data_IF_184978845491
#
_entry.id   IF_184978845491
#
_cell.length_a   1.000
_cell.length_b   1.000
_cell.length_c   1.000
_cell.angle_alpha   90.00
_cell.angle_beta   90.00
_cell.angle_gamma   90.00
#
_symmetry.space_group_name_H-M   'P 1'
#
loop_
_entity.id
_entity.type
_entity.pdbx_description
1 polymer ?
#
# COMPACT_ATOMS: atom_id res chain seq x y z
N UNK A 1 -18.03 26.69 8.09
CA UNK A 1 -19.24 26.58 8.68
C UNK A 1 -20.07 26.13 7.85
N UNK A 2 -20.63 26.30 6.68
CA UNK A 2 -21.18 25.49 5.57
C UNK A 2 -21.50 24.00 5.30
N UNK A 3 -20.52 23.23 5.48
CA UNK A 3 -20.84 21.80 5.68
C UNK A 3 -21.14 21.33 6.29
N UNK A 4 -22.08 21.84 7.71
CA UNK A 4 -22.04 21.14 9.08
C UNK A 4 -23.82 21.22 8.94
N UNK A 5 -23.85 22.37 8.37
CA UNK A 5 -25.67 22.80 8.08
C UNK A 5 -26.42 22.54 7.01
N UNK A 6 -25.28 22.08 6.39
CA UNK A 6 -25.96 21.69 4.75
C UNK A 6 -26.53 20.27 4.95
N UNK A 7 -28.35 20.08 4.46
CA UNK A 7 -29.06 19.75 4.23
C UNK A 7 -28.87 18.49 2.99
N UNK A 8 -29.69 17.33 3.57
CA UNK A 8 -29.38 15.97 2.57
C UNK A 8 -29.38 16.60 1.20
N UNK A 9 -30.24 17.69 0.54
CA UNK A 9 -30.48 17.93 -0.47
C UNK A 9 -29.33 18.59 -1.01
N UNK A 10 -28.79 19.23 -0.47
CA UNK A 10 -27.36 20.46 -0.65
C UNK A 10 -26.12 19.61 -0.30
N UNK A 11 -26.10 18.02 0.00
CA UNK A 11 -24.93 17.20 -0.03
C UNK A 11 -25.30 16.22 -1.54
N UNK A 12 -26.33 15.92 -1.86
CA UNK A 12 -26.98 15.29 -3.42
C UNK A 12 -26.39 16.44 -4.20
N UNK A 13 -26.69 17.72 -4.04
CA UNK A 13 -25.99 18.59 -5.20
C UNK A 13 -24.59 18.85 -5.08
N UNK A 14 -23.61 18.99 -4.40
CA UNK A 14 -22.19 18.77 -3.92
C UNK A 14 -21.95 17.98 -4.83
N UNK A 15 -22.59 16.30 -4.61
CA UNK A 15 -21.93 15.39 -5.09
C UNK A 15 -21.92 14.81 -6.26
N UNK A 16 -23.00 16.16 -7.12
CA UNK A 16 -22.16 15.74 -8.66
C UNK A 16 -21.50 16.73 -9.26
N UNK A 17 -21.14 18.03 -8.28
CA UNK A 17 -19.86 18.96 -8.73
C UNK A 17 -18.58 18.22 -7.85
N UNK A 18 -18.26 16.90 -7.34
CA UNK A 18 -17.30 16.05 -7.44
C UNK A 18 -16.91 15.64 -8.86
N UNK A 19 -15.67 15.68 -8.83
CA UNK A 19 -14.75 14.91 -10.06
C UNK A 19 -14.66 13.62 -9.43
N UNK A 20 -15.70 12.85 -9.56
CA UNK A 20 -15.50 11.29 -9.26
C UNK A 20 -14.48 10.67 -10.38
N UNK A 21 -13.98 11.08 -11.10
CA UNK A 21 -12.74 9.79 -11.75
C UNK A 21 -11.79 10.69 -10.93
N UNK A 22 -11.46 11.76 -10.96
CA UNK A 22 -10.00 12.33 -10.66
C UNK A 22 -10.45 12.01 -8.91
N UNK A 23 -10.97 11.43 -8.25
CA UNK A 23 -11.35 11.02 -6.88
C UNK A 23 -10.72 9.74 -7.13
N UNK A 24 -11.30 8.83 -7.75
CA UNK A 24 -11.19 7.31 -7.79
C UNK A 24 -9.81 7.38 -8.39
N UNK A 25 -8.88 8.11 -9.55
CA UNK A 25 -7.77 8.02 -9.72
C UNK A 25 -6.76 8.60 -8.45
N UNK A 26 -7.00 9.53 -7.63
CA UNK A 26 -6.67 10.09 -6.79
C UNK A 26 -6.11 9.04 -5.27
N UNK A 27 -7.57 8.41 -5.37
CA UNK A 27 -7.49 7.03 -4.16
C UNK A 27 -6.95 5.79 -4.85
N UNK A 28 -6.78 5.31 -5.80
CA UNK A 28 -5.94 4.36 -6.62
C UNK A 28 -4.58 4.29 -6.48
N UNK A 29 -4.32 5.74 -7.12
CA UNK A 29 -3.19 6.28 -6.43
C UNK A 29 -2.63 6.38 -5.25
N UNK A 30 -3.33 6.72 -3.93
CA UNK A 30 -3.37 7.27 -2.66
C UNK A 30 -3.02 5.15 -1.79
N UNK A 31 -3.53 4.64 -2.50
CA UNK A 31 -3.69 2.79 -2.49
C UNK A 31 -2.23 2.61 -2.68
N UNK A 32 -1.41 2.95 -4.02
CA UNK A 32 -0.19 2.70 -4.80
C UNK A 32 0.81 3.30 -3.72
N UNK A 33 0.34 4.32 -2.42
CA UNK A 33 0.98 5.60 -2.02
C UNK A 33 1.53 5.48 -0.46
N UNK A 34 0.44 4.51 0.10
CA UNK A 34 0.58 4.58 1.51
C UNK A 34 2.15 3.77 2.29
N UNK A 35 2.98 3.75 1.68
CA UNK A 35 4.02 2.85 1.80
C UNK A 35 5.05 4.18 1.80
N UNK A 36 4.91 5.54 1.50
CA UNK A 36 5.61 6.75 1.87
C UNK A 36 6.99 6.73 0.33
N UNK A 37 5.80 6.00 -0.79
CA UNK A 37 6.52 6.04 -2.48
C UNK A 37 5.74 7.41 -3.19
N UNK A 38 5.11 8.08 -2.98
CA UNK A 38 5.19 9.81 -3.74
C UNK A 38 6.32 10.38 -3.86
N UNK A 39 7.60 9.88 -3.26
CA UNK A 39 8.54 10.55 -4.10
C UNK A 39 9.45 9.19 -5.00
N UNK A 40 8.89 8.09 -5.01
CA UNK A 40 9.71 7.03 -5.93
C UNK A 40 8.94 7.47 -7.53
N UNK A 41 9.79 7.88 -8.19
CA UNK A 41 9.29 7.85 -9.56
C UNK A 41 9.83 6.63 -10.35
N UNK A 42 8.24 5.45 -10.38
CA UNK A 42 8.63 4.17 -10.95
C UNK A 42 8.73 4.88 -12.47
N UNK A 43 9.29 3.69 -13.49
CA UNK A 43 8.75 4.15 -14.88
C UNK A 43 7.14 3.58 -14.93
N UNK A 44 6.37 4.45 -15.61
CA UNK A 44 5.19 4.12 -16.50
C UNK A 44 4.69 2.73 -16.10
N UNK A 45 5.75 2.09 -17.14
CA UNK A 45 5.65 0.41 -16.77
C UNK A 45 5.59 -0.39 -15.26
N UNK A 46 6.29 -0.15 -14.16
CA UNK A 46 5.87 -0.35 -13.06
C UNK A 46 4.41 -0.39 -12.61
N UNK A 47 3.97 1.13 -12.91
CA UNK A 47 2.43 1.33 -12.30
C UNK A 47 1.31 0.54 -13.26
N UNK A 48 1.84 -0.01 -14.36
CA UNK A 48 0.54 -0.86 -15.08
C UNK A 48 1.09 -1.94 -14.33
N UNK A 49 2.20 -2.67 -13.99
CA UNK A 49 2.59 -3.87 -13.66
C UNK A 49 1.24 -4.07 -12.61
N UNK A 50 1.69 -3.20 -11.44
CA UNK A 50 1.05 -2.90 -9.68
C UNK A 50 -0.65 -2.94 -10.67
N UNK A 51 -1.01 -1.74 -11.52
CA UNK A 51 -2.45 -1.87 -11.76
C UNK A 51 -2.93 -3.46 -12.19
N UNK A 52 -2.29 -3.95 -12.94
CA UNK A 52 -2.23 -5.62 -13.36
C UNK A 52 -2.90 -6.52 -12.07
N UNK A 53 -1.44 -6.12 -10.94
CA UNK A 53 -2.24 -7.35 -10.25
C UNK A 53 -2.95 -7.02 -9.16
N UNK A 54 -3.12 -6.02 -8.69
CA UNK A 54 -4.62 -5.14 -8.48
C UNK A 54 -5.98 -5.80 -8.94
N UNK A 55 -6.14 -5.78 -10.10
CA UNK A 55 -6.94 -6.37 -11.12
C UNK A 55 -7.14 -7.73 -10.85
N UNK A 56 -5.80 -8.38 -10.61
CA UNK A 56 -5.53 -9.85 -10.29
C UNK A 56 -6.46 -10.50 -9.11
N UNK A 57 -5.53 -9.53 -8.31
CA UNK A 57 -6.16 -9.93 -6.53
C UNK A 57 -7.82 -9.74 -6.40
N UNK A 58 -8.35 -8.40 -7.21
CA UNK A 58 -9.41 -8.70 -7.74
C UNK A 58 -10.24 -9.85 -8.25
N UNK A 59 -10.36 -9.77 -9.60
CA UNK A 59 -10.95 -11.02 -10.26
C UNK A 59 -10.79 -12.58 -9.30
N UNK A 60 -9.44 -12.28 -8.50
CA UNK A 60 -9.44 -13.87 -7.44
C UNK A 60 -10.28 -13.62 -6.54
N UNK A 61 -10.86 -12.65 -6.00
CA UNK A 61 -11.86 -12.20 -5.06
C UNK A 61 -12.72 -13.16 -4.87
N UNK A 62 -13.63 -13.49 -5.62
CA UNK A 62 -14.93 -13.95 -6.10
C UNK A 62 -14.72 -15.36 -5.93
N UNK A 63 -13.90 -16.21 -6.75
CA UNK A 63 -13.67 -17.79 -6.76
C UNK A 63 -12.70 -18.05 -4.90
N UNK A 64 -12.30 -16.94 -4.81
CA UNK A 64 -11.74 -16.90 -3.19
C UNK A 64 -13.06 -17.46 -2.25
N UNK A 65 -13.77 -16.36 -2.00
CA UNK A 65 -14.81 -16.54 -1.31
C UNK A 65 -16.16 -17.80 -1.43
N UNK A 66 -16.14 -17.94 -3.11
CA UNK A 66 -17.23 -19.36 -3.72
C UNK A 66 -16.32 -20.32 -2.57
N UNK A 67 -15.27 -20.85 -2.26
CA UNK A 67 -14.78 -21.56 -1.30
C UNK A 67 -14.37 -21.65 -0.54
N UNK A 68 -14.17 -20.52 0.12
CA UNK A 68 -14.68 -20.61 1.93
C UNK A 68 -15.64 -21.08 2.22
N UNK A 69 -17.06 -20.66 1.26
CA UNK A 69 -18.37 -21.33 1.70
C UNK A 69 -18.33 -22.80 1.64
N UNK A 70 -17.61 -23.10 0.94
CA UNK A 70 -17.37 -24.53 0.45
C UNK A 70 -16.95 -25.37 1.57
N UNK A 71 -15.71 -24.56 2.02
CA UNK A 71 -14.87 -25.09 3.05
C UNK A 71 -15.36 -24.90 4.71
N UNK A 72 -16.25 -24.34 4.61
CA UNK A 72 -17.46 -24.09 6.04
C UNK A 72 -15.93 -23.14 6.95
N UNK A 73 -15.36 -22.40 6.19
CA UNK A 73 -14.64 -21.34 7.11
C UNK A 73 -15.86 -20.34 7.91
N UNK A 74 -14.64 -19.73 8.89
CA UNK A 74 -15.16 -18.05 9.49
C UNK A 74 -15.36 -17.47 8.15
N UNK A 75 -17.12 -17.13 8.17
CA UNK A 75 -17.41 -15.63 7.46
C UNK A 75 -17.30 -14.64 8.16
N UNK A 76 -16.68 -14.70 9.27
CA UNK A 76 -17.23 -13.12 10.45
C UNK A 76 -15.95 -12.70 9.98
N UNK A 77 -14.80 -13.03 10.06
CA UNK A 77 -13.09 -12.42 9.72
C UNK A 77 -13.42 -11.67 8.04
N UNK A 78 -13.95 -12.74 7.58
CA UNK A 78 -13.76 -12.30 6.02
C UNK A 78 -14.72 -11.35 5.71
N UNK A 79 -16.01 -11.14 6.42
CA UNK A 79 -16.76 -10.04 6.11
C UNK A 79 -16.83 -8.81 6.79
N UNK A 80 -15.30 -8.81 7.85
CA UNK A 80 -15.43 -7.86 8.59
C UNK A 80 -13.75 -7.42 7.57
N UNK A 81 -12.72 -8.27 6.79
CA UNK A 81 -11.91 -7.55 6.06
C UNK A 81 -12.34 -6.83 5.12
N UNK A 82 -13.53 -7.28 4.71
CA UNK A 82 -14.81 -6.74 2.98
C UNK A 82 -15.49 -5.79 3.56
N UNK A 83 -15.91 -5.40 4.31
CA UNK A 83 -17.22 -4.21 4.96
C UNK A 83 -16.09 -3.32 5.29
N UNK A 84 -14.84 -3.39 5.86
CA UNK A 84 -14.05 -2.11 6.59
C UNK A 84 -13.32 -1.56 5.21
N UNK A 85 -13.04 -2.00 4.43
CA UNK A 85 -12.59 -0.79 3.25
C UNK A 85 -13.42 -0.55 2.65
N UNK A 86 -14.87 -1.14 2.65
CA UNK A 86 -16.31 -0.38 1.69
C UNK A 86 -16.60 0.72 2.55
N UNK A 87 -16.84 0.21 3.95
CA UNK A 87 -17.03 1.40 4.84
C UNK A 87 -16.22 2.50 4.70
N UNK A 88 -15.07 2.44 4.78
CA UNK A 88 -13.75 3.34 4.81
C UNK A 88 -13.93 4.50 3.37
N UNK A 89 -14.31 3.61 1.91
CA UNK A 89 -14.13 4.15 0.94
C UNK A 89 -15.22 5.13 0.75
N UNK A 90 -16.64 4.73 0.92
CA UNK A 90 -18.10 5.46 1.76
C UNK A 90 -17.95 6.61 2.36
N UNK A 91 -17.01 6.55 3.23
CA UNK A 91 -16.53 7.29 4.32
C UNK A 91 -15.36 8.86 3.69
N UNK A 92 -14.65 8.30 2.61
CA UNK A 92 -14.17 8.63 1.82
C UNK A 92 -14.77 9.41 0.56
N UNK A 93 -15.61 9.07 0.71
CA UNK A 93 -16.62 9.59 -0.95
C UNK A 93 -17.09 10.71 0.12
N UNK A 94 -17.80 10.57 1.01
CA UNK A 94 -18.71 11.44 2.04
C UNK A 94 -17.67 12.73 2.40
N UNK A 95 -16.76 12.51 2.73
CA UNK A 95 -15.48 13.43 3.40
C UNK A 95 -15.01 14.70 1.88
N UNK A 96 -15.44 13.71 0.86
CA UNK A 96 -14.86 14.66 -0.57
C UNK A 96 -15.96 15.50 -0.39
N UNK A 97 -17.80 15.24 -0.70
CA UNK A 97 -18.65 16.01 -0.99
C UNK A 97 -18.71 16.91 0.20
N UNK A 98 -17.82 16.82 1.58
CA UNK A 98 -17.73 17.57 3.16
C UNK A 98 -16.60 18.72 2.23
N UNK A 99 -15.43 18.42 1.53
CA UNK A 99 -14.70 19.23 1.00
C UNK A 99 -15.04 20.21 -0.17
N UNK A 100 -15.82 19.87 -0.90
CA UNK A 100 -16.69 20.70 -1.98
C UNK A 100 -17.78 21.50 -1.59
N UNK A 101 -18.43 20.83 -0.35
CA UNK A 101 -19.35 22.14 -0.01
C UNK A 101 -18.36 23.15 1.08
N UNK A 102 -17.11 22.97 1.78
CA UNK A 102 -16.40 23.60 2.18
C UNK A 102 -15.68 24.86 1.32
N UNK A 103 -15.81 24.18 -0.12
CA UNK A 103 -14.70 24.95 -0.88
C UNK A 103 -13.40 25.12 -0.85
N UNK A 104 -13.27 23.99 -0.25
CA UNK A 104 -11.95 23.40 -0.43
C UNK A 104 -11.26 22.35 -1.70
N UNK A 105 -9.84 22.55 -1.81
CA UNK A 105 -9.83 21.91 -3.23
C UNK A 105 -9.62 20.22 -2.98
N UNK A 106 -10.21 19.56 -4.46
CA UNK A 106 -10.47 18.05 -4.34
C UNK A 106 -8.93 17.42 -3.98
N UNK A 107 -8.50 17.60 -3.09
CA UNK A 107 -7.29 16.76 -2.76
C UNK A 107 -7.06 15.96 -1.59
N UNK A 108 -7.94 14.47 -1.85
CA UNK A 108 -7.30 13.62 -0.33
C UNK A 108 -6.31 13.83 -0.23
N UNK A 109 -5.62 13.49 1.34
CA UNK A 109 -3.99 13.24 1.18
C UNK A 109 -4.13 11.56 1.19
N UNK A 110 -2.62 11.24 0.11
CA UNK A 110 -2.27 9.95 0.50
C UNK A 110 -2.75 8.94 1.70
N UNK A 111 -2.59 9.53 3.06
CA UNK A 111 -1.96 8.92 4.25
C UNK A 111 -3.21 8.49 4.36
N UNK A 112 -4.43 8.74 4.67
CA UNK A 112 -5.94 8.56 4.83
C UNK A 112 -5.72 6.52 4.44
N UNK A 113 -5.14 6.23 3.59
CA UNK A 113 -4.75 4.64 3.07
C UNK A 113 -3.89 4.12 3.59
N UNK A 114 -3.47 4.83 4.74
CA UNK A 114 -2.32 3.91 5.93
C UNK A 114 -3.25 2.85 6.26
N UNK A 115 -4.50 3.70 6.87
CA UNK A 115 -4.99 3.00 7.42
C UNK A 115 -6.07 1.39 7.10
N UNK A 116 -5.73 1.82 5.68
CA UNK A 116 -6.68 0.16 4.99
C UNK A 116 -5.19 -0.61 4.34
N UNK A 117 -4.00 -0.14 4.77
CA UNK A 117 -3.05 -1.14 4.04
C UNK A 117 -2.98 -2.27 4.69
N UNK A 118 -2.93 -2.88 6.24
CA UNK A 118 -3.39 -4.05 6.90
C UNK A 118 -4.29 -5.18 6.37
N UNK A 119 -5.78 -4.17 6.38
CA UNK A 119 -6.83 -4.83 5.56
C UNK A 119 -6.42 -5.15 3.65
N UNK A 120 -6.44 -4.46 3.25
CA UNK A 120 -5.87 -4.01 1.71
C UNK A 120 -4.76 -5.44 1.37
N UNK A 121 -4.04 -5.12 2.17
CA UNK A 121 -2.93 -6.34 2.09
C UNK A 121 -3.38 -8.06 2.67
N UNK A 122 -3.83 -7.92 3.98
CA UNK A 122 -4.93 -9.33 4.29
C UNK A 122 -5.85 -9.90 3.18
N UNK A 123 -6.65 -8.64 2.65
CA UNK A 123 -7.34 -9.16 0.98
C UNK A 123 -6.57 -9.70 0.23
N UNK A 124 -5.56 -8.92 0.05
CA UNK A 124 -4.60 -9.65 -1.27
C UNK A 124 -3.70 -10.83 -0.94
N UNK A 125 -3.51 -11.21 0.61
CA UNK A 125 -2.56 -12.17 1.05
C UNK A 125 -3.58 -13.35 0.66
N UNK A 126 -4.71 -13.29 0.86
CA UNK A 126 -6.35 -14.20 0.83
C UNK A 126 -6.44 -14.77 -0.52
N UNK A 127 -6.72 -13.51 -1.71
CA UNK A 127 -6.88 -13.50 -2.70
C UNK A 127 -5.52 -14.53 -3.28
N UNK A 128 -4.29 -14.02 -2.74
CA UNK A 128 -2.99 -14.88 -3.45
C UNK A 128 -2.95 -16.74 -2.92
N UNK A 129 -3.64 -16.54 -1.90
CA UNK A 129 -3.23 -18.00 -1.38
C UNK A 129 -4.07 -19.29 -2.48
N UNK A 130 -5.11 -18.40 -2.83
CA UNK A 130 -5.93 -19.31 -4.15
C UNK A 130 -5.92 -19.50 -4.94
N UNK A 131 -5.28 -18.11 -5.59
CA UNK A 131 -4.25 -17.85 -7.17
C UNK A 131 -2.85 -18.88 -7.19
N UNK A 132 -2.22 -19.12 -5.99
CA UNK A 132 -0.70 -19.37 -6.48
C UNK A 132 -1.08 -20.85 -5.45
N UNK A 133 -1.74 -20.86 -5.11
CA UNK A 133 -1.99 -22.54 -3.87
C UNK A 133 -0.50 -23.10 -3.37
N UNK A 134 -0.19 -23.93 -4.20
CA UNK A 134 1.68 -24.39 -3.69
C UNK A 134 2.50 -23.15 -3.70
N UNK A 135 2.43 -22.53 -4.56
CA UNK A 135 3.29 -21.50 -4.63
C UNK A 135 2.86 -20.45 -3.32
N UNK A 136 2.05 -20.40 -2.95
CA UNK A 136 1.55 -19.05 -2.14
C UNK A 136 2.55 -19.06 -1.19
N UNK A 137 3.18 -19.84 -0.29
CA UNK A 137 4.39 -19.53 0.52
C UNK A 137 5.12 -18.55 -0.04
N UNK A 138 5.97 -19.16 -1.50
CA UNK A 138 7.09 -19.04 -1.85
C UNK A 138 6.63 -17.74 -2.85
N UNK A 139 5.68 -17.47 -3.11
CA UNK A 139 5.14 -16.39 -3.74
C UNK A 139 5.22 -15.13 -3.05
N UNK A 140 4.48 -15.04 -1.67
CA UNK A 140 4.52 -14.32 -0.74
C UNK A 140 5.62 -14.16 -0.28
N UNK A 141 6.85 -14.87 -0.03
CA UNK A 141 8.18 -14.27 0.38
C UNK A 141 8.47 -13.29 -0.63
N UNK A 142 8.68 -13.72 -2.14
CA UNK A 142 9.61 -13.32 -2.99
C UNK A 142 8.80 -11.83 -3.09
N UNK A 143 7.09 -11.62 -2.98
CA UNK A 143 6.69 -10.55 -2.60
C UNK A 143 7.24 -9.66 -1.63
N UNK A 144 7.23 -10.09 -0.19
CA UNK A 144 7.78 -9.56 0.51
C UNK A 144 8.98 -8.78 0.44
N UNK A 145 10.24 -10.12 -0.13
CA UNK A 145 11.27 -9.36 0.03
C UNK A 145 11.76 -8.06 -1.04
N UNK A 146 10.51 -8.30 -2.50
CA UNK A 146 10.76 -7.33 -3.06
C UNK A 146 10.20 -5.85 -2.84
N UNK A 147 9.23 -5.97 -2.10
CA UNK A 147 8.46 -4.84 -1.17
C UNK A 147 9.37 -3.96 -0.32
N UNK A 148 10.26 -4.84 0.20
CA UNK A 148 10.88 -4.73 1.28
C UNK A 148 12.37 -3.93 0.59
N UNK A 149 13.24 -4.68 -0.68
CA UNK A 149 14.18 -4.10 -1.37
C UNK A 149 13.39 -2.79 -2.18
N UNK A 150 12.66 -2.74 -2.67
CA UNK A 150 11.73 -1.57 -3.36
C UNK A 150 11.41 -0.43 -2.54
N UNK A 151 11.45 -0.75 -1.28
CA UNK A 151 11.17 0.31 -0.07
C UNK A 151 12.51 0.98 0.15
N UNK A 152 13.38 0.22 0.69
CA UNK A 152 14.63 0.60 0.57
C UNK A 152 15.14 1.18 -0.56
N UNK A 153 15.40 0.84 -1.33
CA UNK A 153 15.55 1.58 -2.74
C UNK A 153 14.97 3.09 -3.00
N UNK A 154 13.89 2.45 -2.76
CA UNK A 154 12.97 4.18 -3.01
C UNK A 154 13.28 5.37 -1.32
N UNK A 155 13.79 4.74 -0.47
CA UNK A 155 14.24 5.56 0.57
C UNK A 155 15.69 6.27 0.31
N UNK A 156 16.69 5.38 0.33
CA UNK A 156 17.83 5.41 -0.07
C UNK A 156 18.15 6.28 -1.33
N UNK A 157 18.07 5.80 -2.18
CA UNK A 157 17.98 6.19 -3.57
C UNK A 157 17.30 7.52 -3.95
N UNK A 158 15.77 8.03 -3.46
CA UNK A 158 14.77 9.16 -3.70
C UNK A 158 14.35 9.96 -2.46
N UNK A 159 13.99 9.30 -1.76
CA UNK A 159 13.75 10.13 -0.67
C UNK A 159 14.64 10.57 0.34
N UNK A 160 15.69 10.18 0.28
CA UNK A 160 16.97 11.06 1.56
C UNK A 160 17.77 11.85 0.37
N UNK A 161 17.97 11.67 -0.92
CA UNK A 161 18.39 12.90 -1.52
C UNK A 161 17.56 13.77 -1.91
N UNK A 162 16.09 13.79 -2.13
CA UNK A 162 14.92 14.64 -2.21
C UNK A 162 15.01 15.71 -1.12
N UNK A 163 15.24 15.01 0.13
CA UNK A 163 14.85 16.06 1.50
C UNK A 163 16.27 16.85 1.83
N UNK A 164 17.45 15.75 0.85
CA UNK A 164 18.90 16.76 1.95
C UNK A 164 19.07 17.61 0.24
N UNK A 165 18.15 17.59 -1.13
CA UNK A 165 18.68 18.62 -1.87
C UNK A 165 19.56 18.26 -2.93
N UNK A 166 19.77 16.79 -3.04
CA UNK A 166 21.18 16.40 -3.90
C UNK A 166 20.51 15.97 -5.18
N UNK A 167 21.19 16.60 -6.31
CA UNK A 167 21.04 16.25 -7.61
C UNK A 167 20.68 14.61 -8.04
N UNK A 168 19.79 14.46 -8.84
CA UNK A 168 19.03 13.52 -9.01
C UNK A 168 20.77 12.50 -9.90
N UNK A 169 20.62 11.12 -9.78
CA UNK A 169 21.64 10.25 -10.39
C UNK A 169 22.74 9.94 -9.41
N UNK A 170 22.97 10.81 -8.50
CA UNK A 170 23.96 10.78 -6.94
C UNK A 170 23.70 10.15 -5.87
N UNK A 171 22.00 9.73 -5.36
CA UNK A 171 21.39 9.64 -4.65
C UNK A 171 21.92 8.44 -3.67
N UNK A 172 22.00 7.18 -4.59
CA UNK A 172 22.22 5.93 -3.79
C UNK A 172 23.53 6.18 -2.86
N UNK A 173 24.75 5.95 -3.86
CA UNK A 173 26.10 6.29 -3.13
C UNK A 173 26.13 7.48 -2.22
N UNK A 174 25.81 8.40 -2.01
CA UNK A 174 25.82 9.35 -1.40
C UNK A 174 25.29 8.81 0.14
N UNK A 175 23.86 8.25 0.16
CA UNK A 175 23.04 8.33 0.73
C UNK A 175 23.82 7.13 1.74
N UNK A 176 24.38 6.06 1.29
CA UNK A 176 25.01 4.86 1.98
C UNK A 176 26.36 5.53 2.26
N UNK A 177 27.20 6.47 1.69
CA UNK A 177 28.16 7.27 2.54
C UNK A 177 27.33 8.22 4.08
N UNK A 178 26.39 9.04 3.83
CA UNK A 178 26.11 9.47 4.93
C UNK A 178 25.43 8.49 6.04
N UNK A 179 25.02 7.68 5.47
CA UNK A 179 24.39 6.47 6.96
C UNK A 179 25.96 5.89 7.39
N UNK A 180 26.91 5.46 6.70
CA UNK A 180 27.94 5.57 7.01
C UNK A 180 28.54 6.49 8.13
N UNK A 181 28.71 7.36 7.98
CA UNK A 181 29.36 8.68 8.44
C UNK A 181 28.31 9.07 9.83
N UNK A 182 26.95 8.56 9.65
CA UNK A 182 26.02 8.55 10.85
C UNK A 182 26.38 7.86 12.26
N UNK A 183 26.24 6.60 11.47
CA UNK A 183 26.90 5.39 12.32
C UNK A 183 27.98 5.01 12.56
N UNK A 184 29.02 5.80 11.80
CA UNK A 184 30.45 5.37 12.56
C UNK A 184 30.75 4.10 11.76
N UNK A 185 30.19 3.62 10.63
CA UNK A 185 30.45 2.36 9.78
C UNK A 185 31.03 2.67 8.53
N UNK A 186 32.16 1.70 8.04
CA UNK A 186 32.62 2.01 6.87
C UNK A 186 31.72 1.89 5.57
N UNK A 187 31.61 2.66 4.18
CA UNK A 187 30.58 2.48 3.76
C UNK A 187 30.82 1.08 2.68
N UNK A 188 31.34 0.47 2.83
CA UNK A 188 31.88 -1.02 2.53
C UNK A 188 30.82 -2.08 3.06
N UNK A 189 30.72 -1.69 4.36
CA UNK A 189 29.84 -2.45 5.59
C UNK A 189 28.40 -2.11 5.52
N UNK A 190 27.63 -1.00 5.08
CA UNK A 190 26.29 -0.61 5.15
C UNK A 190 25.79 -1.53 4.53
N UNK A 191 26.04 -2.33 3.00
CA UNK A 191 25.24 -2.90 2.16
C UNK A 191 25.21 -4.38 3.32
N UNK A 192 26.32 -4.68 3.56
CA UNK A 192 26.19 -5.67 5.09
C UNK A 192 25.05 -6.11 6.15
N UNK A 193 25.02 -4.67 6.50
CA UNK A 193 23.94 -4.39 7.55
C UNK A 193 22.71 -4.07 6.86
N UNK A 194 22.51 -3.80 5.86
CA UNK A 194 21.28 -3.74 5.18
C UNK A 194 20.59 -5.44 4.55
N UNK A 195 21.53 -6.08 4.38
CA UNK A 195 21.56 -7.74 4.24
C UNK A 195 21.14 -8.52 5.08
N UNK A 196 21.57 -7.60 6.53
CA UNK A 196 21.89 -8.44 7.58
C UNK A 196 20.07 -8.50 8.18
N UNK A 197 19.63 -7.22 8.09
CA UNK A 197 18.18 -6.86 7.99
C UNK A 197 17.15 -7.27 7.61
N UNK A 198 17.63 -7.75 5.76
CA UNK A 198 16.90 -8.56 4.91
C UNK A 198 17.13 -10.15 5.32
N UNK A 199 18.37 -10.33 5.84
CA UNK A 199 18.20 -11.96 6.46
C UNK A 199 17.50 -12.03 8.01
N UNK A 200 17.37 -10.97 8.75
CA UNK A 200 16.10 -11.30 9.87
C UNK A 200 15.08 -11.20 9.44
N UNK A 201 14.53 -10.08 8.36
CA UNK A 201 13.10 -10.31 8.23
C UNK A 201 13.10 -12.08 7.57
N UNK A 202 13.88 -12.38 6.22
CA UNK A 202 13.83 -13.26 5.69
C UNK A 202 13.54 -14.79 7.07
N UNK A 203 14.20 -14.47 7.94
CA UNK A 203 14.81 -15.14 9.32
C UNK A 203 13.06 -15.38 9.83
N UNK A 204 12.22 -13.92 10.35
CA UNK A 204 11.02 -13.87 11.04
C UNK A 204 9.96 -14.86 9.89
N UNK A 205 10.01 -14.78 8.09
CA UNK A 205 9.25 -15.33 7.58
C UNK A 205 9.60 -16.92 7.05
N UNK A 206 10.47 -17.53 7.60
CA UNK A 206 11.13 -18.87 7.68
C UNK A 206 10.99 -19.35 8.92
N UNK A 207 10.50 -18.65 10.04
CA UNK A 207 10.94 -19.14 11.66
C UNK A 207 9.10 -19.12 11.81
N UNK A 208 8.03 -18.59 11.73
CA UNK A 208 6.47 -18.89 11.46
C UNK A 208 6.45 -20.16 10.91
N UNK A 209 7.22 -20.71 9.86
CA UNK A 209 6.39 -22.47 9.43
C UNK A 209 7.04 -23.80 10.54
N UNK A 210 7.45 -23.39 11.34
CA UNK A 210 7.89 -23.87 12.92
C UNK A 210 6.75 -24.08 13.66
N UNK A 211 5.94 -23.37 13.86
CA UNK A 211 4.98 -23.25 14.84
C UNK A 211 3.89 -23.39 13.72
N UNK A 212 2.95 -23.12 13.00
CA UNK A 212 1.69 -23.42 12.21
C UNK A 212 1.87 -24.77 12.04
N UNK A 213 2.19 -25.51 12.89
CA UNK A 213 2.05 -26.92 12.56
C UNK A 213 1.43 -27.56 14.17
N UNK A 214 0.09 -27.24 14.24
CA UNK A 214 -0.60 -27.65 15.10
C UNK A 214 -1.64 -27.72 14.39
#
# INVERSE_FOLDING_TARGET
>A
MVAREAGWADKFAAAKEVDWKSFAASNLIGLLWAGNWSFVPLPGAAYRWFGYALILVILALPPALARMKKEEEDWTGAAFLLLFPAFFSAAMAAHQVQNVLAGNFDTMGGWYWSALFPCNAAIAAFSLRFLLRNFFETGLRALVLGAWALSLWGGLAVLLPHYTGMPPGRGLAESLRRISQLNGLPVRAVPGVLAAEAACLAGILLYSRREVRL
#
